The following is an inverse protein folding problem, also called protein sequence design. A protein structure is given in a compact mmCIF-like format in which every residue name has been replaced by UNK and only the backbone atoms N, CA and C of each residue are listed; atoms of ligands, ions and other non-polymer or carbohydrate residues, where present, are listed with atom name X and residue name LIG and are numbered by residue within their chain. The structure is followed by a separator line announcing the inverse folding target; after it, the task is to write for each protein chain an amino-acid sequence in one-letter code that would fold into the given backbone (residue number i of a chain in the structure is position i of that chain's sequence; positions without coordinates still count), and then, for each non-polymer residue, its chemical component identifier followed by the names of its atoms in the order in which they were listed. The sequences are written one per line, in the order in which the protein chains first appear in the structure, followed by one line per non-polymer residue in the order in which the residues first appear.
data_IF_532361160227
#
_entry.id   IF_532361160227
#
_cell.length_a   1.000
_cell.length_b   1.000
_cell.length_c   1.000
_cell.angle_alpha   90.00
_cell.angle_beta   90.00
_cell.angle_gamma   90.00
#
_symmetry.space_group_name_H-M   'P 1'
#
loop_
_entity.id
_entity.type
_entity.pdbx_description
1 polymer ?
#
# COMPACT_ATOMS: atom_id res chain seq x y z
N UNK A 1 11.32 -7.30 27.68
CA UNK A 1 10.68 -6.36 26.97
C UNK A 1 11.35 -6.61 25.64
N UNK A 2 10.48 -7.22 24.23
CA UNK A 2 10.86 -7.85 23.28
C UNK A 2 11.32 -6.58 22.23
N UNK A 3 12.64 -6.30 21.76
CA UNK A 3 12.98 -5.14 20.92
C UNK A 3 12.23 -5.51 19.50
N UNK A 4 12.30 -4.23 18.84
CA UNK A 4 11.84 -3.98 17.57
C UNK A 4 12.55 -4.79 16.74
N UNK A 5 14.15 -4.81 17.02
CA UNK A 5 14.70 -6.35 16.29
C UNK A 5 14.35 -7.36 16.44
N UNK A 6 14.49 -7.88 17.72
CA UNK A 6 13.78 -9.19 18.07
C UNK A 6 12.63 -9.51 17.43
N UNK A 7 11.78 -8.99 17.72
CA UNK A 7 10.85 -9.26 16.73
C UNK A 7 10.79 -9.75 15.27
N UNK A 8 11.59 -9.17 14.37
CA UNK A 8 11.69 -8.89 12.93
C UNK A 8 12.64 -9.87 12.63
N UNK A 9 13.77 -10.13 13.46
CA UNK A 9 14.80 -11.47 13.65
C UNK A 9 14.11 -12.59 13.94
N UNK A 10 13.32 -12.99 15.07
CA UNK A 10 12.74 -14.11 15.56
C UNK A 10 11.73 -14.62 15.46
N UNK A 11 11.05 -13.82 14.36
CA UNK A 11 9.61 -14.02 14.15
C UNK A 11 9.72 -13.64 12.81
N UNK A 12 9.42 -12.65 12.14
CA UNK A 12 9.14 -12.40 10.59
C UNK A 12 9.96 -13.38 9.88
N UNK A 13 11.44 -12.94 9.69
CA UNK A 13 12.40 -14.17 9.29
C UNK A 13 12.21 -15.52 8.73
N UNK A 14 11.52 -15.70 10.09
CA UNK A 14 11.51 -17.63 9.73
C UNK A 14 10.22 -17.67 9.66
N UNK A 15 8.86 -16.67 9.81
CA UNK A 15 7.79 -16.82 8.73
C UNK A 15 8.00 -16.80 7.06
N UNK A 16 8.59 -15.54 6.65
CA UNK A 16 9.10 -15.55 5.48
C UNK A 16 9.42 -16.91 4.85
N UNK A 17 10.45 -17.17 5.56
CA UNK A 17 11.28 -18.49 5.13
C UNK A 17 10.10 -19.83 4.72
N UNK A 18 8.71 -19.99 5.81
CA UNK A 18 8.54 -20.69 6.01
C UNK A 18 6.97 -20.64 4.67
N UNK A 19 7.25 -19.34 4.46
CA UNK A 19 5.89 -18.97 3.22
C UNK A 19 6.82 -19.21 2.07
N UNK A 20 8.22 -19.45 1.85
CA UNK A 20 8.71 -19.52 0.78
C UNK A 20 9.29 -18.07 0.08
N UNK A 21 8.77 -16.71 0.90
CA UNK A 21 9.32 -15.57 0.35
C UNK A 21 10.44 -15.23 0.56
N UNK A 22 11.00 -14.31 -0.43
CA UNK A 22 12.59 -13.56 -0.27
C UNK A 22 12.20 -12.92 1.18
N UNK A 23 13.67 -12.98 1.22
CA UNK A 23 14.14 -12.10 2.69
C UNK A 23 13.63 -10.34 2.25
N UNK A 24 12.36 -10.28 2.72
CA UNK A 24 11.80 -8.97 2.92
C UNK A 24 11.88 -8.01 3.83
N UNK A 25 12.10 -6.61 3.64
CA UNK A 25 11.83 -5.56 5.12
C UNK A 25 10.54 -6.08 5.61
N UNK A 26 10.34 -5.47 6.91
CA UNK A 26 8.91 -5.63 7.19
C UNK A 26 8.24 -4.07 7.25
N UNK A 27 8.77 -2.95 6.97
CA UNK A 27 8.51 -1.94 5.94
C UNK A 27 7.63 -2.17 4.51
N UNK A 28 8.69 -3.44 4.01
CA UNK A 28 7.89 -4.00 2.51
C UNK A 28 6.08 -4.45 2.24
N UNK A 29 5.81 -4.94 3.55
CA UNK A 29 4.51 -5.55 4.39
C UNK A 29 3.83 -4.23 4.12
N UNK A 30 4.29 -2.97 4.39
CA UNK A 30 3.07 -1.85 4.19
C UNK A 30 2.98 -1.32 2.96
N UNK A 31 4.25 -1.41 2.45
CA UNK A 31 4.28 -1.17 1.29
C UNK A 31 3.29 -2.24 0.19
N UNK A 32 3.44 -3.41 0.46
CA UNK A 32 2.49 -4.10 -0.60
C UNK A 32 0.75 -4.05 0.11
N UNK A 33 0.79 -3.43 1.40
CA UNK A 33 -1.09 -3.29 1.44
C UNK A 33 -0.96 -1.97 0.73
N UNK A 34 -0.66 -1.18 0.86
CA UNK A 34 -0.85 0.05 0.62
C UNK A 34 -1.06 0.40 -1.21
N UNK A 35 -0.29 -0.56 -2.17
CA UNK A 35 -0.40 -0.83 -3.79
C UNK A 35 -1.31 -1.69 -3.54
N UNK A 36 -2.02 -2.69 -3.09
CA UNK A 36 -2.92 -3.63 -3.11
C UNK A 36 -4.18 -2.49 -2.62
N UNK A 37 -4.45 -2.05 -1.84
CA UNK A 37 -5.64 -1.43 -1.54
C UNK A 37 -5.64 0.21 -2.89
N UNK A 38 -4.76 0.51 -3.61
CA UNK A 38 -4.73 1.18 -4.58
C UNK A 38 -4.97 0.46 -5.59
N UNK A 39 -4.47 -0.22 -5.71
CA UNK A 39 -4.96 -1.30 -7.34
C UNK A 39 -6.24 -1.14 -6.92
N UNK A 40 -6.83 -1.58 -6.29
CA UNK A 40 -8.50 -1.68 -6.08
C UNK A 40 -9.35 -0.60 -5.87
N UNK A 41 -8.71 0.63 -6.45
CA UNK A 41 -9.27 1.74 -6.70
C UNK A 41 -9.55 2.44 -5.39
N UNK A 42 -9.39 2.15 -4.25
CA UNK A 42 -9.46 2.55 -3.05
C UNK A 42 -8.90 3.60 -3.05
N UNK A 43 -9.44 4.61 -1.81
CA UNK A 43 -9.30 5.88 -2.22
C UNK A 43 -8.41 6.44 -1.49
N UNK A 44 -6.97 7.19 -1.61
CA UNK A 44 -5.55 7.17 -1.37
C UNK A 44 -6.26 7.98 0.53
N UNK A 45 -7.19 8.36 0.72
CA UNK A 45 -7.49 8.78 2.11
C UNK A 45 -7.33 7.64 2.72
N UNK A 46 -8.17 6.75 2.90
CA UNK A 46 -8.76 5.64 3.74
C UNK A 46 -7.34 4.85 3.60
N UNK A 47 -6.83 4.48 2.25
CA UNK A 47 -5.38 4.34 2.61
C UNK A 47 -4.54 4.71 3.41
N UNK A 48 -4.34 6.56 3.89
CA UNK A 48 -3.62 7.23 4.38
C UNK A 48 -3.64 7.38 5.96
N UNK A 49 -5.15 6.95 6.19
CA UNK A 49 -5.81 6.57 7.88
C UNK A 49 -5.49 5.43 8.46
N UNK A 50 -5.37 4.20 7.01
CA UNK A 50 -4.98 2.77 7.49
C UNK A 50 -3.69 2.83 8.01
N UNK A 51 -2.74 3.24 7.27
CA UNK A 51 -1.47 3.24 7.25
C UNK A 51 -0.85 4.16 8.62
N UNK A 52 -1.80 5.63 8.48
CA UNK A 52 -1.03 6.43 9.96
C UNK A 52 -0.44 7.59 9.39
N UNK A 53 -0.74 7.39 8.02
CA UNK A 53 0.33 8.65 7.71
C UNK A 53 -0.08 10.12 8.19
N UNK A 54 0.82 11.07 8.54
CA UNK A 54 0.48 11.76 8.47
C UNK A 54 0.28 13.37 7.54
N UNK A 55 0.54 12.73 6.37
CA UNK A 55 -0.18 13.41 4.93
C UNK A 55 -0.22 12.49 3.72
N UNK A 56 -1.61 13.06 2.92
CA UNK A 56 -1.55 12.36 1.90
C UNK A 56 -0.90 12.47 0.97
N UNK A 57 -0.17 13.59 0.80
CA UNK A 57 0.80 13.44 0.02
C UNK A 57 1.95 12.52 -0.46
N UNK A 58 2.25 12.05 1.34
CA UNK A 58 3.36 10.66 1.48
C UNK A 58 2.48 9.44 0.53
N UNK A 59 1.88 9.55 0.85
CA UNK A 59 0.54 8.34 0.39
C UNK A 59 0.65 8.63 -1.44
N UNK A 60 0.27 9.78 -1.70
CA UNK A 60 0.15 9.63 -3.47
C UNK A 60 1.51 9.72 -3.94
N UNK A 61 2.77 10.64 -3.47
CA UNK A 61 4.00 10.76 -4.08
C UNK A 61 4.39 8.98 -4.08
N UNK A 62 4.45 8.20 -2.98
CA UNK A 62 4.94 6.96 -3.10
C UNK A 62 4.36 6.21 -3.98
N UNK A 63 2.88 6.23 -4.55
CA UNK A 63 1.92 5.07 -4.93
C UNK A 63 1.06 5.40 -6.14
N UNK A 64 1.28 7.20 -6.71
CA UNK A 64 0.78 7.79 -7.72
C UNK A 64 1.01 6.46 -8.61
N UNK A 65 2.35 6.04 -8.92
CA UNK A 65 2.41 5.60 -10.15
C UNK A 65 1.85 4.04 -10.19
N UNK A 66 1.42 3.80 -8.94
CA UNK A 66 0.34 2.40 -9.19
C UNK A 66 -1.14 2.45 -9.23
N UNK A 67 -1.59 4.02 -9.01
CA UNK A 67 -2.93 4.45 -9.30
C UNK A 67 -3.66 3.87 -10.88
N UNK A 68 -3.99 2.98 -11.05
CA UNK A 68 -4.33 2.81 -12.70
C UNK A 68 -5.15 3.65 -12.91
N UNK A 69 -4.89 4.50 -13.88
CA UNK A 69 -5.79 4.70 -15.09
C UNK A 69 -6.92 5.93 -13.81
N UNK A 70 -6.58 6.56 -13.44
CA UNK A 70 -7.75 7.49 -12.23
C UNK A 70 -8.40 8.90 -13.28
N UNK A 71 -7.46 9.14 -14.18
CA UNK A 71 -8.09 9.71 -15.32
C UNK A 71 -8.74 9.44 -16.62
N UNK A 72 -8.64 7.93 -16.67
CA UNK A 72 -9.32 7.16 -17.75
C UNK A 72 -10.97 7.09 -16.95
N UNK A 73 -10.66 6.74 -15.33
CA UNK A 73 -11.53 6.38 -15.19
C UNK A 73 -12.76 7.42 -14.30
N UNK A 74 -12.38 8.59 -14.30
CA UNK A 74 -13.08 9.79 -14.39
C UNK A 74 -13.10 10.25 -15.88
N UNK A 75 -12.51 10.31 -16.58
CA UNK A 75 -13.22 10.46 -18.28
C UNK A 75 -14.30 9.83 -18.42
N UNK A 76 -14.59 8.45 -18.57
CA UNK A 76 -15.61 7.39 -18.20
C UNK A 76 -17.03 7.88 -17.36
N UNK A 77 -16.48 8.74 -16.25
CA UNK A 77 -17.45 9.12 -15.65
C UNK A 77 -17.95 10.06 -16.10
N UNK A 78 -17.22 11.39 -16.66
CA UNK A 78 -17.79 12.61 -16.93
C UNK A 78 -18.68 12.28 -18.60
N UNK A 79 -17.74 11.18 -19.27
CA UNK A 79 -18.78 10.70 -20.69
C UNK A 79 -20.09 10.21 -20.13
N UNK A 80 -20.06 9.59 -19.38
CA UNK A 80 -21.85 8.95 -19.13
C UNK A 80 -22.36 9.79 -18.49
N UNK A 81 -21.57 10.78 -17.30
CA UNK A 81 -23.01 11.79 -17.37
C UNK A 81 -23.16 13.30 -18.24
N UNK A 82 -22.20 12.98 -19.27
CA UNK A 82 -22.57 14.20 -20.39
C UNK A 82 -23.04 14.05 -21.24
N UNK A 83 -22.60 12.71 -21.93
CA UNK A 83 -23.15 11.88 -23.08
C UNK A 83 -24.31 11.26 -22.79
#
# INVERSE_FOLDING_TARGET
PVGRQELVTRSFKPLLRKAGLPDIRFHDLRHTCATLLLSKSVHAKFVQELLGHATISITLDTYSHVLPGMGDAAAGAMDETLG
#
